data_IF_208033492493
#
_entry.id   IF_208033492493
#
_cell.length_a   1.000
_cell.length_b   1.000
_cell.length_c   1.000
_cell.angle_alpha   90.00
_cell.angle_beta   90.00
_cell.angle_gamma   90.00
#
_symmetry.space_group_name_H-M   'P 1'
#
loop_
_entity.id
_entity.type
_entity.pdbx_description
1 polymer ?
#
# COMPACT_ATOMS: atom_id res chain seq x y z
N UNK A 1 -2.72 -11.14 2.72
CA UNK A 1 -3.35 -11.77 2.18
C UNK A 1 -3.22 -12.07 1.01
N UNK A 2 -2.77 -13.56 0.00
CA UNK A 2 -2.82 -13.61 -1.57
C UNK A 2 -4.02 -13.91 -1.90
N UNK A 3 -5.50 -13.79 -1.50
CA UNK A 3 -7.01 -14.06 -1.93
C UNK A 3 -7.41 -13.74 -3.10
N UNK A 4 -7.78 -14.00 -3.99
CA UNK A 4 -8.20 -13.92 -5.44
C UNK A 4 -10.01 -14.50 -5.32
N UNK A 5 -10.75 -13.96 -6.24
CA UNK A 5 -11.98 -13.95 -6.42
C UNK A 5 -11.93 -15.22 -6.57
N UNK A 6 -11.38 -16.33 -7.20
CA UNK A 6 -11.43 -17.82 -7.43
C UNK A 6 -11.37 -18.65 -6.14
N UNK A 7 -10.50 -17.77 -5.24
CA UNK A 7 -10.69 -18.56 -4.41
C UNK A 7 -11.20 -18.60 -3.46
N UNK A 8 -12.39 -17.00 -3.30
CA UNK A 8 -12.84 -16.72 -2.42
C UNK A 8 -14.26 -17.59 -2.72
N UNK A 9 -14.75 -17.95 -4.13
CA UNK A 9 -15.22 -18.81 -4.47
C UNK A 9 -15.35 -20.42 -3.94
N UNK A 10 -14.05 -20.85 -4.00
CA UNK A 10 -13.87 -22.61 -3.83
C UNK A 10 -13.55 -22.68 -2.36
N UNK A 11 -12.73 -21.30 -1.33
CA UNK A 11 -12.32 -21.81 -0.20
C UNK A 11 -13.85 -21.53 0.92
N UNK A 12 -14.34 -19.95 0.51
CA UNK A 12 -15.31 -19.57 1.26
C UNK A 12 -16.78 -19.78 0.93
N UNK A 13 -17.14 -20.64 0.16
CA UNK A 13 -18.22 -20.94 -0.43
C UNK A 13 -19.18 -21.47 0.74
N UNK A 14 -19.44 -21.87 1.46
CA UNK A 14 -20.21 -22.27 2.87
C UNK A 14 -20.71 -21.03 3.39
N UNK A 15 -19.72 -19.65 3.60
CA UNK A 15 -20.51 -18.35 3.34
C UNK A 15 -21.17 -17.62 2.71
N UNK A 16 -21.56 -17.66 1.73
CA UNK A 16 -21.91 -17.19 0.63
C UNK A 16 -23.21 -17.26 -0.04
N UNK A 17 -24.31 -17.03 -0.42
CA UNK A 17 -25.67 -17.07 -0.84
C UNK A 17 -25.15 -17.46 -2.17
N UNK A 18 -26.29 -18.23 -2.92
CA UNK A 18 -26.18 -18.53 -4.36
C UNK A 18 -26.34 -16.80 -5.13
N UNK A 19 -26.83 -15.91 -4.53
CA UNK A 19 -26.74 -14.68 -4.90
C UNK A 19 -25.54 -13.79 -4.89
N UNK A 20 -24.71 -14.12 -4.05
CA UNK A 20 -23.53 -13.52 -4.00
C UNK A 20 -22.93 -14.29 -5.03
N UNK A 21 -22.71 -15.84 -5.28
CA UNK A 21 -21.99 -16.41 -5.89
C UNK A 21 -22.01 -15.99 -7.03
N UNK A 22 -23.53 -15.64 -7.72
CA UNK A 22 -23.49 -15.35 -8.86
C UNK A 22 -22.75 -14.04 -9.49
N UNK A 23 -23.02 -13.11 -8.54
CA UNK A 23 -22.37 -11.74 -8.52
C UNK A 23 -20.45 -11.96 -8.93
N UNK A 24 -20.41 -12.59 -7.66
CA UNK A 24 -19.01 -13.11 -7.64
C UNK A 24 -18.20 -13.53 -8.94
N UNK A 25 -18.92 -14.77 -9.67
CA UNK A 25 -18.73 -15.46 -11.28
C UNK A 25 -18.82 -13.77 -12.18
N UNK A 26 -19.47 -12.90 -11.90
CA UNK A 26 -19.67 -11.88 -13.08
C UNK A 26 -18.65 -10.72 -12.73
N UNK A 27 -18.35 -10.66 -11.64
CA UNK A 27 -17.12 -9.50 -11.23
C UNK A 27 -15.94 -10.39 -11.65
N UNK A 28 -15.86 -11.36 -11.89
CA UNK A 28 -14.52 -12.40 -12.24
C UNK A 28 -14.06 -12.64 -13.45
N UNK A 29 -15.35 -12.23 -14.36
CA UNK A 29 -15.30 -12.29 -15.67
C UNK A 29 -15.55 -11.25 -16.36
N UNK A 30 -16.05 -10.49 -15.45
CA UNK A 30 -15.78 -8.86 -16.52
C UNK A 30 -14.78 -8.29 -16.35
N UNK A 31 -13.77 -7.27 -17.06
CA UNK A 31 -13.06 -6.29 -16.94
C UNK A 31 -13.16 -5.44 -17.30
N UNK A 32 -13.51 -4.43 -16.13
CA UNK A 32 -13.97 -3.19 -15.36
C UNK A 32 -12.54 -2.41 -15.10
N UNK A 33 -12.72 -0.93 -14.89
CA UNK A 33 -11.53 -0.52 -13.96
C UNK A 33 -11.08 -0.52 -12.65
N UNK A 34 -9.86 -0.49 -12.55
CA UNK A 34 -10.09 -0.35 -11.11
C UNK A 34 -10.82 -0.74 -9.86
N UNK A 35 -11.32 0.98 -9.89
CA UNK A 35 -12.18 1.51 -9.15
C UNK A 35 -13.78 0.85 -9.16
N UNK A 36 -13.81 0.18 -10.23
CA UNK A 36 -15.25 -0.34 -10.42
C UNK A 36 -14.85 -1.89 -10.48
N UNK A 37 -13.91 -2.23 -10.61
CA UNK A 37 -14.13 -3.55 -9.94
C UNK A 37 -14.03 -3.87 -8.42
N UNK A 38 -13.10 -3.13 -7.64
CA UNK A 38 -13.39 -2.62 -6.44
C UNK A 38 -14.93 -2.40 -5.91
N UNK A 39 -15.81 -1.56 -6.86
CA UNK A 39 -16.79 -1.20 -6.03
C UNK A 39 -17.93 -2.48 -6.55
N UNK A 40 -17.64 -3.37 -7.57
CA UNK A 40 -18.61 -4.26 -8.31
C UNK A 40 -18.56 -5.50 -6.82
N UNK A 41 -17.07 -5.58 -6.60
CA UNK A 41 -16.71 -6.60 -5.46
C UNK A 41 -17.33 -6.57 -4.22
N UNK A 42 -17.01 -5.24 -3.61
CA UNK A 42 -17.63 -4.99 -2.36
C UNK A 42 -19.46 -5.18 -2.77
N UNK A 43 -20.01 -4.53 -3.50
CA UNK A 43 -21.42 -5.03 -3.53
C UNK A 43 -21.98 -6.72 -3.53
N UNK A 44 -20.62 -7.20 -3.95
CA UNK A 44 -21.18 -8.65 -4.44
C UNK A 44 -20.74 -9.40 -2.81
N UNK A 45 -19.80 -8.60 -1.89
CA UNK A 45 -19.19 -9.58 -0.93
C UNK A 45 -19.99 -8.85 0.29
N UNK A 46 -20.11 -7.42 0.30
CA UNK A 46 -20.59 -6.74 1.91
C UNK A 46 -21.98 -5.45 1.27
N UNK A 47 -22.94 -6.40 0.67
CA UNK A 47 -24.15 -5.60 0.44
C UNK A 47 -24.83 -5.28 1.75
N UNK A 48 -24.72 -5.61 2.72
CA UNK A 48 -25.41 -5.02 3.82
C UNK A 48 -24.48 -3.36 4.27
N UNK A 49 -23.51 -3.18 3.51
CA UNK A 49 -22.42 -1.40 3.30
C UNK A 49 -23.78 -0.84 3.00
N UNK A 50 -24.10 -1.00 1.86
CA UNK A 50 -25.21 -0.47 1.02
C UNK A 50 -26.52 -0.17 1.18
N UNK A 51 -27.17 -0.95 2.12
CA UNK A 51 -28.72 -1.18 2.24
C UNK A 51 -29.00 0.45 3.29
N UNK A 52 -29.61 1.00 2.55
CA UNK A 52 -30.20 2.11 3.33
C UNK A 52 -31.47 1.79 3.59
N UNK A 53 -32.27 0.89 3.53
CA UNK A 53 -33.44 0.52 4.58
C UNK A 53 -33.43 0.23 5.83
N UNK A 54 -31.98 -0.17 6.06
CA UNK A 54 -31.50 -0.31 7.55
C UNK A 54 -31.29 1.13 8.29
N UNK A 55 -31.14 2.21 7.46
CA UNK A 55 -31.29 3.72 8.03
C UNK A 55 -32.21 4.73 8.05
N UNK A 56 -33.45 4.13 7.42
CA UNK A 56 -34.65 5.27 7.74
C UNK A 56 -35.80 4.71 8.41
N UNK A 57 -35.98 3.52 8.76
CA UNK A 57 -36.96 2.83 9.83
C UNK A 57 -36.52 3.31 11.78
N UNK A 58 -37.44 4.08 12.15
CA UNK A 58 -37.59 4.49 13.73
C UNK A 58 -37.27 3.05 14.52
N UNK A 59 -36.61 3.80 15.59
CA UNK A 59 -35.60 2.36 16.84
C UNK A 59 -36.90 1.33 17.44
N UNK A 60 -38.01 1.39 16.80
CA UNK A 60 -39.18 0.35 17.30
C UNK A 60 -39.04 -1.11 16.60
N UNK A 61 -38.73 -1.18 15.39
CA UNK A 61 -39.05 -2.32 14.32
C UNK A 61 -37.91 -2.67 13.42
N UNK A 62 -36.99 -3.34 14.00
CA UNK A 62 -35.54 -3.54 12.82
C UNK A 62 -35.85 -5.17 12.45
N UNK A 63 -36.86 -5.78 11.25
CA UNK A 63 -36.68 -6.86 10.70
C UNK A 63 -35.45 -7.28 9.99
N UNK A 64 -34.38 -7.22 10.76
CA UNK A 64 -33.21 -7.86 10.35
C UNK A 64 -32.90 -9.08 11.24
N UNK A 65 -33.08 -10.20 11.24
CA UNK A 65 -32.98 -10.93 12.41
C UNK A 65 -31.62 -11.36 12.63
N UNK A 66 -31.12 -11.54 14.36
CA UNK A 66 -29.98 -11.56 14.84
C UNK A 66 -29.27 -13.31 13.88
N UNK A 67 -30.26 -13.93 13.16
CA UNK A 67 -29.87 -14.89 12.42
C UNK A 67 -28.99 -14.31 11.40
N UNK A 68 -29.70 -13.21 10.90
CA UNK A 68 -29.14 -12.31 9.97
C UNK A 68 -27.24 -11.68 10.16
N UNK A 69 -27.42 -11.17 10.99
CA UNK A 69 -26.36 -10.41 11.98
C UNK A 69 -25.42 -11.21 12.23
N UNK A 70 -25.79 -12.43 12.65
CA UNK A 70 -24.81 -13.27 12.78
C UNK A 70 -24.14 -13.85 11.75
N UNK A 71 -24.89 -14.43 10.84
CA UNK A 71 -24.48 -14.65 9.63
C UNK A 71 -23.29 -13.98 8.69
N UNK A 72 -23.65 -12.57 8.62
CA UNK A 72 -23.26 -11.65 7.99
C UNK A 72 -21.67 -10.99 8.96
N UNK A 73 -21.55 -11.25 10.13
CA UNK A 73 -20.17 -11.26 10.76
C UNK A 73 -19.65 -12.46 11.00
N UNK A 74 -20.34 -13.86 10.47
CA UNK A 74 -19.32 -15.24 10.57
C UNK A 74 -18.37 -15.07 9.22
N UNK A 75 -19.29 -14.46 8.31
CA UNK A 75 -18.80 -14.36 7.03
C UNK A 75 -17.87 -12.91 7.30
N UNK A 76 -17.63 -12.14 7.56
CA UNK A 76 -16.47 -10.91 7.87
C UNK A 76 -15.56 -11.34 8.61
N UNK A 77 -15.61 -12.29 9.70
CA UNK A 77 -14.69 -13.12 10.46
C UNK A 77 -13.67 -13.94 9.40
N UNK A 78 -14.54 -14.97 8.91
CA UNK A 78 -14.12 -15.80 7.79
C UNK A 78 -13.11 -15.19 6.93
N UNK A 79 -13.33 -14.18 6.15
CA UNK A 79 -12.76 -13.14 5.78
C UNK A 79 -11.44 -12.06 6.24
N UNK A 80 -11.28 -12.27 7.31
CA UNK A 80 -10.43 -11.05 8.00
C UNK A 80 -10.95 -9.72 8.12
N UNK A 81 -12.01 -9.41 7.93
CA UNK A 81 -13.01 -8.24 8.28
C UNK A 81 -13.77 -8.07 9.28
N UNK A 82 -12.94 -6.84 9.44
CA UNK A 82 -13.97 -6.17 10.77
C UNK A 82 -15.34 -6.56 10.66
N UNK A 83 -15.76 -6.89 12.33
CA UNK A 83 -17.50 -7.47 12.21
C UNK A 83 -18.49 -6.24 11.72
N UNK A 84 -19.37 -6.29 11.63
CA UNK A 84 -20.58 -5.05 10.93
C UNK A 84 -20.79 -4.77 12.51
N UNK A 85 -21.28 -3.60 12.73
CA UNK A 85 -21.23 -2.90 14.05
C UNK A 85 -22.16 -1.60 13.57
N UNK A 86 -23.02 -1.36 13.83
CA UNK A 86 -24.21 -0.37 14.22
C UNK A 86 -24.02 0.96 15.23
N UNK A 87 -23.89 2.19 15.47
CA UNK A 87 -23.87 3.09 14.59
C UNK A 87 -22.57 2.76 13.28
N UNK A 88 -22.17 2.60 12.48
CA UNK A 88 -21.12 2.29 11.80
C UNK A 88 -19.96 3.87 12.03
N UNK A 89 -18.81 3.83 12.54
CA UNK A 89 -18.02 4.92 12.89
C UNK A 89 -18.00 5.31 10.97
N UNK A 90 -17.40 6.46 10.50
CA UNK A 90 -17.68 6.88 9.12
C UNK A 90 -16.07 6.52 8.47
N UNK A 91 -15.32 6.25 9.59
CA UNK A 91 -13.73 5.62 9.11
C UNK A 91 -13.72 4.26 9.02
N UNK A 92 -14.38 3.72 9.13
CA UNK A 92 -14.41 2.09 8.17
C UNK A 92 -14.19 1.68 6.75
N UNK A 93 -12.69 1.59 6.11
CA UNK A 93 -12.64 1.70 5.68
C UNK A 93 -12.21 0.22 5.05
N UNK A 94 -11.89 -0.80 5.77
CA UNK A 94 -11.69 -1.92 6.06
C UNK A 94 -12.18 -3.28 4.61
N UNK A 95 -13.42 -2.94 4.54
CA UNK A 95 -13.93 -3.95 3.16
C UNK A 95 -13.73 -3.35 2.10
N UNK A 96 -13.05 -1.92 1.69
CA UNK A 96 -12.64 -1.38 1.02
C UNK A 96 -11.04 -1.83 0.35
N UNK A 97 -10.46 -1.47 1.62
CA UNK A 97 -8.93 -2.41 1.28
C UNK A 97 -9.03 -3.88 1.07
N UNK A 98 -9.39 -4.53 1.75
CA UNK A 98 -9.89 -5.46 1.03
C UNK A 98 -10.34 -6.54 0.12
N UNK A 99 -11.30 -5.52 -0.88
CA UNK A 99 -11.65 -5.47 -2.16
C UNK A 99 -10.54 -5.17 -2.75
N UNK A 100 -10.16 -4.22 -2.51
CA UNK A 100 -8.38 -3.56 -3.59
C UNK A 100 -7.31 -4.89 -3.44
N UNK A 101 -7.10 -5.37 -2.02
CA UNK A 101 -6.34 -6.62 -2.32
C UNK A 101 -7.07 -8.05 -3.28
N UNK A 102 -7.73 -8.26 -2.96
CA UNK A 102 -8.36 -9.06 -3.72
C UNK A 102 -8.92 -9.23 -5.36
N UNK A 103 -8.96 -7.30 -5.82
CA UNK A 103 -8.82 -7.13 -7.56
C UNK A 103 -7.45 -7.37 -7.53
N UNK A 104 -6.27 -6.88 -6.28
CA UNK A 104 -5.11 -6.11 -7.29
C UNK A 104 -4.19 -8.26 -7.71
N UNK A 105 -4.82 -9.45 -6.74
CA UNK A 105 -4.51 -10.72 -6.55
C UNK A 105 -5.04 -11.57 -8.01
N UNK A 106 -6.16 -10.98 -8.54
CA UNK A 106 -7.09 -11.44 -9.31
C UNK A 106 -6.80 -10.75 -10.76
N UNK A 107 -5.91 -9.42 -10.87
CA UNK A 107 -5.62 -9.32 -11.76
C UNK A 107 -6.32 -9.05 -12.98
N UNK A 108 -7.56 -8.77 -12.94
CA UNK A 108 -8.71 -8.48 -13.72
C UNK A 108 -9.11 -7.16 -14.32
N UNK A 109 -8.04 -6.24 -13.96
CA UNK A 109 -8.92 -4.74 -14.36
C UNK A 109 -8.22 -4.49 -15.37
N UNK A 110 -9.11 -3.53 -16.04
CA UNK A 110 -8.54 -3.04 -17.84
C UNK A 110 -7.18 -2.32 -17.40
N UNK A 111 -6.59 -1.40 -16.40
CA UNK A 111 -5.99 -0.77 -16.68
C UNK A 111 -4.27 -1.88 -16.65
N UNK A 112 -4.72 -2.72 -16.07
CA UNK A 112 -3.35 -3.98 -15.72
C UNK A 112 -3.61 -4.48 -17.12
N UNK A 113 -4.81 -5.09 -17.50
CA UNK A 113 -4.43 -6.02 -18.70
C UNK A 113 -3.83 -4.88 -19.95
N UNK A 114 -4.82 -3.85 -20.24
CA UNK A 114 -3.68 -2.80 -21.25
C UNK A 114 -2.02 -2.53 -20.98
N UNK A 115 -2.05 -2.38 -19.95
CA UNK A 115 -0.16 -1.81 -18.94
C UNK A 115 0.22 -3.58 -19.63
N UNK A 116 -0.21 -4.38 -19.32
CA UNK A 116 0.40 -5.61 -20.23
C UNK A 116 0.38 -5.48 -21.42
N UNK A 117 -0.60 -5.87 -22.05
CA UNK A 117 -0.88 -5.14 -23.87
C UNK A 117 0.32 -4.46 -24.15
N UNK A 118 0.66 -3.44 -23.80
CA UNK A 118 2.04 -2.46 -24.38
C UNK A 118 3.29 -3.08 -23.33
N UNK A 119 3.09 -4.43 -23.00
CA UNK A 119 4.58 -4.91 -22.29
C UNK A 119 5.06 -3.81 -21.41
N UNK A 120 4.18 -2.92 -21.12
CA UNK A 120 4.65 -2.16 -19.65
C UNK A 120 4.51 -2.78 -18.45
N UNK A 121 5.08 -1.78 -17.60
CA UNK A 121 5.27 -2.25 -15.88
C UNK A 121 4.54 -1.49 -15.13
N UNK A 122 4.11 -2.08 -14.26
CA UNK A 122 2.99 -0.76 -13.27
C UNK A 122 4.56 -0.06 -12.31
N UNK A 123 3.95 0.84 -12.14
CA UNK A 123 5.25 2.15 -10.75
C UNK A 123 5.16 1.45 -10.06
N UNK A 124 6.54 1.59 -9.37
CA UNK A 124 6.87 1.72 -7.49
C UNK A 124 7.85 2.48 -7.27
N UNK A 125 6.83 3.28 -6.24
CA UNK A 125 7.87 4.21 -5.75
C UNK A 125 8.49 3.75 -4.46
N UNK A 126 9.65 4.45 -3.83
CA UNK A 126 10.35 3.69 -2.71
C UNK A 126 11.03 4.75 -2.29
N UNK A 127 10.58 5.09 -0.95
CA UNK A 127 11.45 6.31 -0.31
C UNK A 127 12.71 5.67 -0.31
N UNK A 128 13.47 7.02 0.33
CA UNK A 128 15.12 6.57 1.03
C UNK A 128 14.85 6.44 2.18
N UNK A 129 14.62 7.38 2.94
CA UNK A 129 15.43 7.34 4.32
C UNK A 129 14.50 6.32 5.55
N UNK A 130 14.91 5.51 6.10
CA UNK A 130 14.62 4.12 6.82
C UNK A 130 13.82 3.16 5.71
N UNK A 131 13.97 3.48 4.24
CA UNK A 131 13.61 2.42 3.77
C UNK A 131 14.98 2.24 2.61
N UNK A 132 15.33 2.90 2.04
CA UNK A 132 16.44 2.38 1.28
C UNK A 132 18.05 2.43 2.19
N UNK A 133 17.88 3.73 3.42
CA UNK A 133 19.11 3.69 3.85
C UNK A 133 18.37 3.70 5.13
N UNK A 134 19.49 3.53 6.31
CA UNK A 134 19.13 3.56 7.48
C UNK A 134 19.97 4.66 8.21
N UNK A 135 18.69 5.76 8.53
CA UNK A 135 19.10 7.02 8.96
C UNK A 135 20.52 7.04 10.42
N UNK A 136 19.97 5.86 10.80
CA UNK A 136 20.67 5.93 12.65
C UNK A 136 22.40 5.77 12.04
N UNK A 137 22.66 5.00 11.09
CA UNK A 137 24.06 4.71 10.73
C UNK A 137 24.45 6.53 9.87
N UNK A 138 24.21 7.37 9.48
CA UNK A 138 24.43 8.66 9.55
C UNK A 138 24.42 9.62 10.85
N UNK A 139 23.65 9.41 11.56
CA UNK A 139 23.97 10.10 12.94
C UNK A 139 25.15 9.67 13.65
N UNK A 140 25.32 8.02 13.46
CA UNK A 140 26.56 7.27 14.18
C UNK A 140 27.45 8.04 13.42
N UNK A 141 27.97 8.37 12.28
CA UNK A 141 29.09 9.34 11.72
C UNK A 141 29.79 10.27 11.87
N UNK A 142 28.47 11.28 12.14
CA UNK A 142 28.38 13.07 12.44
C UNK A 142 29.12 13.06 13.91
N UNK A 143 29.39 14.41 13.83
CA UNK A 143 30.59 14.83 14.75
C UNK A 143 29.89 14.86 16.32
N UNK A 144 30.16 14.60 17.34
CA UNK A 144 29.36 14.98 18.37
C UNK A 144 28.87 16.59 18.68
N UNK A 145 29.72 17.54 18.43
CA UNK A 145 29.70 18.92 17.91
C UNK A 145 28.03 19.09 17.38
N UNK A 146 28.22 18.18 15.98
CA UNK A 146 27.21 18.98 15.57
C UNK A 146 26.35 17.89 16.13
N UNK A 147 25.57 16.64 16.86
CA UNK A 147 25.04 16.00 17.46
C UNK A 147 24.35 16.57 18.17
N UNK A 148 24.99 17.69 18.94
CA UNK A 148 24.41 18.87 20.02
C UNK A 148 23.97 20.12 19.44
N UNK A 149 24.55 20.34 18.53
CA UNK A 149 23.89 21.41 17.73
C UNK A 149 22.77 21.41 17.08
N UNK A 150 22.49 20.68 16.27
CA UNK A 150 21.51 19.60 16.01
C UNK A 150 20.72 18.74 16.37
N UNK A 151 20.73 19.02 18.04
CA UNK A 151 19.79 18.09 18.96
C UNK A 151 18.71 18.48 18.59
N UNK A 152 17.51 17.38 18.10
CA UNK A 152 16.62 17.27 17.81
C UNK A 152 15.53 17.60 16.26
N UNK A 153 16.67 17.92 15.69
CA UNK A 153 16.69 18.29 14.47
C UNK A 153 18.14 17.37 13.53
N UNK A 154 18.30 16.35 13.31
CA UNK A 154 19.88 15.61 12.78
C UNK A 154 19.19 15.71 11.51
N UNK A 155 18.38 15.63 10.99
CA UNK A 155 17.82 15.84 9.16
C UNK A 155 18.46 17.31 8.97
N UNK A 156 18.79 18.15 9.77
CA UNK A 156 19.10 19.25 8.93
C UNK A 156 20.81 19.66 9.07
N UNK A 157 21.43 18.29 9.72
CA UNK A 157 23.25 18.29 9.93
C UNK A 157 23.59 18.34 7.88
N UNK A 158 24.18 19.46 7.50
CA UNK A 158 24.88 19.10 6.50
C UNK A 158 25.61 18.37 5.91
N UNK A 159 25.32 17.64 5.21
CA UNK A 159 26.22 16.28 4.66
C UNK A 159 25.70 15.03 4.93
N UNK A 160 24.71 14.89 6.04
CA UNK A 160 24.60 13.99 6.42
C UNK A 160 23.84 12.48 5.81
N UNK A 161 23.10 13.02 4.69
CA UNK A 161 22.39 12.08 3.85
C UNK A 161 23.45 11.46 2.88
N UNK A 162 24.98 11.84 3.08
CA UNK A 162 26.36 11.48 1.89
C UNK A 162 26.62 9.92 2.74
N UNK A 163 26.55 10.11 4.03
CA UNK A 163 27.07 9.39 5.13
C UNK A 163 26.03 8.25 5.04
N UNK A 164 25.00 7.81 5.20
CA UNK A 164 24.10 6.66 5.22
C UNK A 164 24.24 5.63 4.65
N UNK A 165 24.24 4.31 5.36
CA UNK A 165 24.49 3.28 4.90
C UNK A 165 23.07 2.41 4.41
N UNK A 166 23.26 1.89 3.15
CA UNK A 166 21.74 0.57 2.75
C UNK A 166 21.42 0.10 4.05
N UNK A 167 19.87 0.12 3.60
CA UNK A 167 19.27 -0.54 5.15
C UNK A 167 19.55 -2.34 4.72
N UNK A 168 19.17 -2.67 5.75
CA UNK A 168 19.66 -4.26 5.11
C UNK A 168 18.64 -4.75 3.91
N UNK A 169 19.21 -5.44 3.27
CA UNK A 169 18.61 -5.92 1.96
C UNK A 169 17.61 -4.86 0.95
N UNK A 170 17.78 -3.94 1.25
CA UNK A 170 17.81 -2.86 0.51
C UNK A 170 18.34 -2.54 -1.31
N UNK A 171 19.30 -2.79 -1.02
CA UNK A 171 19.68 -2.82 -2.76
C UNK A 171 19.31 -4.23 -3.47
N UNK A 172 19.59 -5.73 -3.08
CA UNK A 172 18.83 -6.62 -3.28
C UNK A 172 17.16 -6.22 -3.56
N UNK A 173 16.56 -5.80 -2.80
CA UNK A 173 15.12 -5.51 -2.62
C UNK A 173 14.90 -4.33 -3.95
N UNK A 174 15.35 -3.77 -3.99
CA UNK A 174 15.91 -2.23 -5.06
C UNK A 174 15.83 -3.34 -6.31
N UNK A 175 17.20 -3.48 -6.13
CA UNK A 175 17.28 -4.33 -8.01
C UNK A 175 16.33 -5.21 -7.97
N UNK A 176 15.62 -6.28 -7.55
CA UNK A 176 14.86 -6.90 -7.72
C UNK A 176 13.50 -6.16 -8.33
N UNK A 177 13.22 -5.14 -7.61
CA UNK A 177 12.07 -3.79 -8.00
C UNK A 177 11.91 -3.32 -9.35
N UNK A 178 13.17 -3.11 -9.59
CA UNK A 178 13.53 -2.74 -11.42
C UNK A 178 13.42 -3.75 -12.50
N UNK A 179 13.69 -4.86 -12.01
CA UNK A 179 14.00 -6.02 -13.14
C UNK A 179 11.82 -6.48 -13.23
N UNK A 180 11.44 -6.25 -12.21
CA UNK A 180 9.58 -6.59 -12.12
C UNK A 180 8.54 -5.52 -12.51
N UNK A 181 9.28 -4.13 -12.21
CA UNK A 181 8.32 -2.97 -12.06
C UNK A 181 9.47 -1.69 -12.57
N UNK A 182 8.53 -0.73 -13.12
CA UNK A 182 9.21 0.54 -13.35
C UNK A 182 9.42 1.33 -11.90
N UNK A 183 10.64 0.84 -11.75
CA UNK A 183 10.54 1.63 -10.64
C UNK A 183 11.44 3.47 -10.03
N UNK A 184 11.35 3.81 -9.31
CA UNK A 184 11.47 5.03 -8.83
C UNK A 184 12.08 5.68 -7.41
N UNK A 185 13.26 6.45 -7.56
CA UNK A 185 13.20 6.79 -6.00
C UNK A 185 12.11 7.64 -5.59
N UNK A 186 11.29 7.99 -4.74
CA UNK A 186 10.58 8.94 -4.34
C UNK A 186 10.43 9.50 -2.78
N UNK A 187 11.82 10.63 -2.95
CA UNK A 187 12.02 11.27 -1.44
C UNK A 187 12.02 12.61 -1.39
N UNK A 188 11.93 12.98 0.31
CA UNK A 188 11.75 14.40 0.70
C UNK A 188 13.17 14.63 1.25
N UNK A 189 13.25 16.07 0.17
CA UNK A 189 14.98 16.67 0.91
C UNK A 189 14.49 17.35 2.19
N UNK A 190 14.86 17.38 3.83
CA UNK A 190 14.45 18.84 4.64
C UNK A 190 14.87 20.16 3.87
N UNK A 191 13.78 20.80 4.30
CA UNK A 191 13.70 22.11 3.57
C UNK A 191 15.05 23.02 4.33
N UNK A 192 15.34 23.00 5.53
CA UNK A 192 16.22 22.93 6.13
C UNK A 192 17.48 22.80 5.88
N UNK A 193 17.86 21.63 5.25
CA UNK A 193 19.23 21.28 4.61
C UNK A 193 19.16 21.25 2.84
N UNK A 194 20.03 21.94 2.66
CA UNK A 194 19.80 22.40 1.42
C UNK A 194 21.02 21.38 0.53
N UNK A 195 21.97 21.15 1.63
CA UNK A 195 22.76 19.69 1.16
C UNK A 195 22.06 18.47 0.62
N UNK A 196 21.24 18.22 1.47
CA UNK A 196 20.21 17.06 1.35
C UNK A 196 19.84 16.52 0.11
N UNK A 197 19.97 17.53 -0.51
CA UNK A 197 19.27 17.51 -2.33
C UNK A 197 20.00 16.61 -2.73
N UNK A 198 22.19 17.02 -2.64
CA UNK A 198 22.72 16.65 -3.31
C UNK A 198 23.12 15.72 -3.02
N UNK A 199 22.88 15.04 -1.56
CA UNK A 199 23.62 14.06 -0.65
C UNK A 199 22.82 12.82 -1.54
N UNK A 200 21.26 13.20 -1.52
CA UNK A 200 20.60 12.14 -1.60
C UNK A 200 21.16 11.45 -3.27
N UNK A 201 21.03 12.55 -4.33
CA UNK A 201 21.79 11.87 -5.42
C UNK A 201 23.19 11.34 -5.35
N UNK A 202 23.87 12.09 -4.89
CA UNK A 202 25.37 11.28 -4.84
C UNK A 202 25.11 9.40 -3.74
N UNK A 203 24.46 9.33 -2.99
CA UNK A 203 24.34 8.19 -2.31
C UNK A 203 23.41 7.36 -3.36
N UNK A 204 22.64 7.56 -4.01
CA UNK A 204 22.16 6.99 -5.31
C UNK A 204 23.44 6.64 -6.36
N UNK A 205 23.79 7.80 -6.77
CA UNK A 205 25.25 7.06 -7.79
C UNK A 205 26.10 6.12 -6.83
N UNK A 206 26.43 6.16 -5.96
CA UNK A 206 27.50 5.46 -4.77
C UNK A 206 26.18 3.65 -4.88
N UNK A 207 25.75 3.71 -4.55
CA UNK A 207 24.47 2.52 -4.27
C UNK A 207 23.99 1.70 -5.63
N UNK A 208 23.22 2.34 -5.94
CA UNK A 208 22.24 2.64 -7.25
C UNK A 208 22.76 2.96 -8.26
N UNK A 209 24.14 3.21 -9.03
CA UNK A 209 24.24 4.02 -10.02
C UNK A 209 23.71 3.61 -11.65
N UNK A 210 23.40 2.01 -11.51
CA UNK A 210 22.68 1.62 -12.87
C UNK A 210 21.26 1.19 -12.58
N UNK A 211 20.55 1.13 -12.36
CA UNK A 211 19.09 0.92 -11.46
C UNK A 211 18.61 2.12 -11.35
N UNK A 212 19.20 3.15 -10.55
CA UNK A 212 18.18 4.30 -9.97
C UNK A 212 18.85 5.57 -11.07
N UNK A 213 19.71 5.30 -12.25
CA UNK A 213 19.92 6.07 -13.31
C UNK A 213 18.49 7.14 -13.62
N UNK A 214 18.55 8.12 -13.20
CA UNK A 214 17.67 9.23 -13.77
C UNK A 214 16.26 8.65 -13.23
N UNK A 215 16.21 8.16 -12.16
CA UNK A 215 14.72 7.92 -11.31
C UNK A 215 14.85 8.19 -9.97
N UNK A 216 15.69 9.01 -9.66
CA UNK A 216 15.36 9.92 -8.52
C UNK A 216 14.38 11.17 -8.66
N UNK A 217 13.43 11.09 -7.73
CA UNK A 217 12.59 12.26 -7.36
C UNK A 217 12.25 12.74 -6.39
N UNK A 218 13.04 13.97 -6.43
CA UNK A 218 13.02 14.74 -4.73
C UNK A 218 11.03 15.91 -5.15
N UNK A 219 10.64 15.43 -3.63
CA UNK A 219 8.99 15.99 -3.74
C UNK A 219 8.86 16.01 -2.19
N UNK A 220 7.74 17.25 -1.41
CA UNK A 220 7.68 16.95 -0.69
C UNK A 220 6.31 16.77 -0.71
N UNK A 221 5.75 16.57 -1.43
CA UNK A 221 4.12 15.97 -2.12
C UNK A 221 3.91 14.58 -2.52
N UNK A 222 4.08 13.24 -1.80
CA UNK A 222 4.17 11.87 -2.59
C UNK A 222 2.58 11.90 -3.11
N UNK A 223 1.79 12.22 -2.48
CA UNK A 223 0.22 12.11 -2.89
C UNK A 223 0.07 12.79 -4.44
N UNK A 224 1.60 13.44 -4.71
CA UNK A 224 0.81 13.93 -6.45
C UNK A 224 1.28 12.93 -7.70
N UNK A 225 2.54 12.13 -6.52
CA UNK A 225 2.99 11.18 -7.82
C UNK A 225 2.20 10.18 -8.54
N UNK A 226 1.54 9.74 -9.39
CA UNK A 226 1.22 8.86 -10.08
C UNK A 226 1.86 7.83 -10.56
N UNK A 227 1.36 6.52 -9.48
CA UNK A 227 1.79 5.18 -9.39
C UNK A 227 0.82 4.04 -8.63
N UNK A 228 1.36 3.03 -8.59
CA UNK A 228 0.35 1.94 -9.01
C UNK A 228 1.04 1.44 -7.10
N UNK A 229 2.20 1.38 -6.34
CA UNK A 229 2.59 1.44 -5.21
C UNK A 229 3.68 2.40 -4.85
N UNK A 230 3.54 2.87 -3.47
CA UNK A 230 4.64 3.75 -2.70
C UNK A 230 5.39 2.67 -1.34
N UNK A 231 6.67 2.44 -1.33
CA UNK A 231 7.14 1.97 -0.39
C UNK A 231 7.69 2.84 0.35
N UNK A 232 7.09 3.11 1.57
CA UNK A 232 7.45 4.35 2.38
C UNK A 232 7.24 3.92 3.82
N UNK A 233 8.58 4.46 4.90
CA UNK A 233 8.22 3.82 6.53
C UNK A 233 7.33 5.28 7.15
N UNK A 234 6.60 5.99 6.37
CA UNK A 234 5.64 7.16 7.21
C UNK A 234 4.40 7.79 6.32
N UNK A 235 3.37 8.23 6.94
CA UNK A 235 2.42 8.57 6.25
C UNK A 235 2.82 10.00 5.77
N UNK A 236 3.55 10.77 6.30
CA UNK A 236 3.49 12.04 6.24
C UNK A 236 4.19 12.38 4.89
N UNK A 237 3.88 14.02 4.66
CA UNK A 237 4.34 14.39 3.17
C UNK A 237 4.05 13.77 2.13
N UNK A 238 2.46 13.47 2.15
CA UNK A 238 1.15 13.22 0.97
C UNK A 238 1.52 11.38 0.96
N UNK A 239 2.49 10.79 1.68
CA UNK A 239 2.10 9.31 1.64
C UNK A 239 1.10 9.05 1.65
N UNK A 240 0.51 9.12 3.06
CA UNK A 240 -0.67 8.60 3.32
C UNK A 240 -1.97 8.76 2.49
N UNK A 241 -1.67 9.80 2.01
CA UNK A 241 -2.80 10.53 0.76
C UNK A 241 -2.72 9.85 -0.60
N UNK A 242 -1.34 9.08 -0.99
CA UNK A 242 -1.26 8.54 -1.70
C UNK A 242 -2.33 7.33 -2.41
N UNK A 243 -2.53 7.48 -4.00
CA UNK A 243 -4.16 7.16 -4.39
C UNK A 243 -3.63 5.78 -4.82
N UNK A 244 -2.43 5.37 -4.94
CA UNK A 244 -1.71 3.49 -5.19
C UNK A 244 -1.88 3.28 -4.02
N UNK A 245 -0.98 2.17 -3.86
CA UNK A 245 -0.86 1.19 -2.59
C UNK A 245 -0.08 1.86 -2.05
N UNK A 246 -0.25 2.29 -0.59
CA UNK A 246 0.60 2.73 -0.06
C UNK A 246 1.52 1.50 0.87
N UNK A 247 2.48 1.19 0.88
CA UNK A 247 3.35 -0.25 1.69
C UNK A 247 3.78 0.31 2.31
N UNK A 248 3.18 0.09 3.64
CA UNK A 248 3.95 0.86 4.92
C UNK A 248 5.25 -0.05 5.49
N UNK A 249 6.35 0.67 5.62
CA UNK A 249 7.98 -0.17 5.64
C UNK A 249 8.36 -0.04 7.19
N UNK A 250 8.67 -1.06 7.81
CA UNK A 250 9.11 -1.28 9.00
C UNK A 250 8.19 -1.77 9.69
N UNK A 251 8.83 -1.24 11.34
CA UNK A 251 8.21 -2.48 12.37
C UNK A 251 6.65 -2.02 12.61
N UNK A 252 5.68 -0.53 12.39
CA UNK A 252 4.70 -0.14 12.27
C UNK A 252 4.01 -1.12 11.20
N UNK A 253 4.61 -1.14 9.99
CA UNK A 253 4.03 -1.65 8.63
C UNK A 253 4.04 -3.54 9.27
N UNK A 254 2.95 -3.61 9.79
CA UNK A 254 2.66 -5.08 10.13
C UNK A 254 2.76 -6.24 9.40
N UNK A 255 2.52 -6.33 8.23
CA UNK A 255 2.83 -6.73 7.02
C UNK A 255 3.79 -7.05 6.31
N UNK A 256 4.77 -5.29 6.34
CA UNK A 256 5.76 -5.01 6.12
C UNK A 256 6.95 -4.68 6.48
N UNK A 257 8.09 -5.42 7.18
CA UNK A 257 8.73 -4.75 8.32
C UNK A 257 9.94 -4.84 8.23
N UNK A 258 10.25 -5.65 7.06
CA UNK A 258 11.40 -5.55 6.15
C UNK A 258 10.99 -5.96 4.63
N UNK A 259 12.31 -5.73 3.89
CA UNK A 259 12.25 -5.99 2.68
C UNK A 259 12.02 -7.20 1.75
N UNK A 260 12.03 -8.54 2.98
CA UNK A 260 11.83 -9.98 2.75
C UNK A 260 10.54 -9.82 2.65
N UNK A 261 9.45 -9.18 3.36
CA UNK A 261 8.57 -9.45 2.95
C UNK A 261 7.74 -8.35 2.08
N UNK A 262 8.50 -6.96 2.07
CA UNK A 262 8.02 -6.42 0.92
C UNK A 262 8.19 -6.72 -0.08
N UNK A 263 9.24 -7.71 -1.02
CA UNK A 263 9.28 -8.04 -2.07
C UNK A 263 8.76 -9.56 -1.96
N UNK A 264 8.64 -10.20 -1.20
CA UNK A 264 7.78 -11.24 -0.95
C UNK A 264 5.73 -11.23 -1.40
N UNK A 265 5.80 -9.94 -0.97
CA UNK A 265 4.45 -9.59 -1.81
C UNK A 265 4.19 -9.22 -2.60
N UNK A 266 5.11 -8.43 -3.28
CA UNK A 266 5.13 -7.88 -4.47
C UNK A 266 5.57 -8.84 -5.73
N UNK A 267 6.30 -10.06 -5.52
CA UNK A 267 6.53 -11.28 -6.22
C UNK A 267 4.94 -11.75 -6.56
N UNK A 268 3.94 -11.56 -5.65
CA UNK A 268 2.79 -12.36 -5.70
C UNK A 268 1.99 -11.63 -7.25
N UNK A 269 2.24 -9.90 -7.40
CA UNK A 269 1.87 -9.54 -8.01
C UNK A 269 2.42 -9.35 -9.87
N UNK A 270 3.78 -9.66 -9.02
CA UNK A 270 4.71 -9.21 -10.48
C UNK A 270 4.17 -10.50 -11.76
#
# INVERSE_FOLDING_TARGET
MNLTIGKILKQYQNYLTDYEIKKLRKVQCESTSFATQVKNLRRALFSEDFDFMAREISDDENFMSQEYINQVNEKRAALGVVPHQKPRKPTDISTVHFCEEVVRHTKNYTELLELKKRNAKQIVFVDMDSVLVDFQSGIDKISKADQVKYAGKLDEVPGIFSLMEPYEGAIEGYRWLCKNFDTYILSTAPWENPSAWSDKLLWVKKYLPKEAHKRLILSHNKHLAKGDFLIDDRTANGAGEFTGKHIHFGPEGKDFGDWKMVVGYLKNLA
#
